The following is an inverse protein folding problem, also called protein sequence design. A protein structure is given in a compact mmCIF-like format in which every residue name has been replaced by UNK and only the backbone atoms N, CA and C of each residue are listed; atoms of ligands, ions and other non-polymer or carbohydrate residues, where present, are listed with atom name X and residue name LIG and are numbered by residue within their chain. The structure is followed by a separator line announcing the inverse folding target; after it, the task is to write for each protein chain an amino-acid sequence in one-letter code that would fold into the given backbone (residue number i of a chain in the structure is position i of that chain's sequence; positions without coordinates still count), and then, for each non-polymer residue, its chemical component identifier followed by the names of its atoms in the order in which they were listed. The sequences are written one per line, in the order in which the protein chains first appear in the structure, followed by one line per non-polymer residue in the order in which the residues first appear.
data_IF_213967998416
#
_entry.id   IF_213967998416
#
_cell.length_a   1.000
_cell.length_b   1.000
_cell.length_c   1.000
_cell.angle_alpha   90.00
_cell.angle_beta   90.00
_cell.angle_gamma   90.00
#
_symmetry.space_group_name_H-M   'P 1'
#
loop_
_entity.id
_entity.type
_entity.pdbx_description
1 polymer ?
#
# COMPACT_ATOMS: atom_id res chain seq x y z
N UNK A 1 8.28 14.77 -11.09
CA UNK A 1 10.02 14.74 -10.66
C UNK A 1 10.33 13.34 -11.31
N UNK A 2 11.83 13.20 -10.98
CA UNK A 2 12.37 12.07 -11.40
C UNK A 2 12.13 10.85 -11.18
N UNK A 3 11.71 9.53 -12.22
CA UNK A 3 11.45 8.49 -11.80
C UNK A 3 12.80 7.58 -11.22
N UNK A 4 12.37 6.86 -9.98
CA UNK A 4 13.99 5.77 -9.26
C UNK A 4 14.70 6.66 -8.82
N UNK A 5 14.35 7.85 -8.49
CA UNK A 5 14.78 8.80 -7.58
C UNK A 5 14.11 9.19 -5.97
N UNK A 6 14.91 9.22 -5.19
CA UNK A 6 14.72 9.50 -3.87
C UNK A 6 15.03 11.84 -3.54
N UNK A 7 13.91 11.86 -3.83
CA UNK A 7 14.29 13.82 -3.30
C UNK A 7 14.16 14.07 -2.14
N UNK A 8 15.36 14.79 -1.88
CA UNK A 8 15.49 15.37 -0.40
C UNK A 8 14.39 16.60 -0.41
N UNK A 9 13.06 16.22 -0.19
CA UNK A 9 12.44 17.26 0.25
C UNK A 9 11.24 16.91 1.17
N UNK A 10 10.48 17.49 1.75
CA UNK A 10 9.45 17.44 2.44
C UNK A 10 8.04 16.30 1.59
N UNK A 11 7.83 15.27 1.78
CA UNK A 11 6.75 14.26 0.99
C UNK A 11 5.24 15.00 1.14
N UNK A 12 5.16 16.58 1.78
CA UNK A 12 3.83 17.06 1.55
C UNK A 12 4.35 18.55 0.28
N UNK A 13 5.34 18.91 0.36
CA UNK A 13 6.13 19.68 -0.95
C UNK A 13 5.74 18.66 -2.39
N UNK A 14 5.60 17.60 -2.80
CA UNK A 14 6.17 16.91 -4.12
C UNK A 14 4.93 17.57 -5.14
N UNK A 15 5.14 17.55 -6.10
CA UNK A 15 4.29 17.84 -7.58
C UNK A 15 4.08 16.66 -8.14
N UNK A 16 3.76 15.83 -7.79
CA UNK A 16 3.16 14.54 -8.54
C UNK A 16 1.97 14.59 -9.02
N UNK A 17 1.55 14.56 -9.51
CA UNK A 17 0.04 14.62 -10.33
C UNK A 17 -0.62 13.46 -9.49
N UNK A 18 -2.27 13.71 -9.43
CA UNK A 18 -3.34 13.08 -8.60
C UNK A 18 -3.26 11.74 -9.55
N UNK A 19 -3.53 10.97 -8.36
CA UNK A 19 -4.33 9.39 -8.85
C UNK A 19 -2.39 8.80 -10.07
N UNK A 20 -1.42 8.94 -9.30
CA UNK A 20 -0.09 8.33 -10.15
C UNK A 20 0.42 7.59 -9.70
N UNK A 21 0.02 6.80 -8.06
CA UNK A 21 0.48 5.92 -7.39
C UNK A 21 -0.03 4.62 -7.43
N UNK A 22 0.36 3.41 -7.91
CA UNK A 22 -0.29 2.43 -8.03
C UNK A 22 -0.33 1.65 -6.18
N UNK A 23 0.84 1.72 -5.86
CA UNK A 23 1.36 1.57 -4.73
C UNK A 23 2.36 2.34 -3.81
N UNK A 24 1.49 2.52 -2.74
CA UNK A 24 1.92 3.70 -1.70
C UNK A 24 2.62 2.52 -0.64
N UNK A 25 3.95 2.64 -0.01
CA UNK A 25 4.16 1.89 1.41
C UNK A 25 4.57 3.43 2.06
N UNK A 26 4.05 3.81 3.03
CA UNK A 26 4.72 4.81 4.35
C UNK A 26 4.79 4.21 5.31
N UNK A 27 6.69 4.53 6.03
CA UNK A 27 6.83 3.95 7.10
C UNK A 27 7.15 5.44 7.62
N UNK A 28 5.94 6.30 8.17
CA UNK A 28 6.45 7.52 9.01
C UNK A 28 6.72 7.03 9.89
N UNK A 29 7.67 8.48 10.50
CA UNK A 29 7.99 8.32 12.09
C UNK A 29 6.90 8.40 13.08
N UNK A 30 7.18 7.62 14.13
CA UNK A 30 6.09 6.88 15.04
C UNK A 30 6.06 8.04 16.20
N UNK A 31 4.59 7.97 16.95
CA UNK A 31 5.08 9.74 18.21
C UNK A 31 5.71 8.64 18.96
N UNK A 32 7.03 9.41 19.98
CA UNK A 32 7.72 9.22 21.04
C UNK A 32 8.20 7.52 21.40
N UNK A 33 8.93 6.58 20.53
CA UNK A 33 9.07 5.08 19.88
C UNK A 33 10.60 5.28 20.21
N UNK A 34 10.84 5.84 18.85
CA UNK A 34 12.74 5.75 18.73
C UNK A 34 13.17 6.59 17.65
N UNK A 35 14.07 6.99 18.40
CA UNK A 35 15.20 7.76 17.65
C UNK A 35 14.16 9.33 17.51
N UNK A 36 15.45 10.47 17.47
CA UNK A 36 15.46 11.73 17.56
C UNK A 36 13.98 12.16 16.68
N UNK A 37 13.99 11.53 15.69
CA UNK A 37 12.87 11.95 14.44
C UNK A 37 10.89 11.55 14.79
N UNK A 38 11.34 10.60 16.38
CA UNK A 38 9.67 10.25 17.01
C UNK A 38 9.51 11.40 17.79
N UNK A 39 10.30 11.97 17.97
CA UNK A 39 10.78 12.75 19.61
C UNK A 39 9.99 14.61 19.07
N UNK A 40 9.92 14.56 18.15
CA UNK A 40 9.59 16.44 17.14
C UNK A 40 8.52 16.82 17.53
N UNK A 41 7.56 16.12 18.22
CA UNK A 41 6.04 16.73 18.45
C UNK A 41 5.88 17.44 19.50
N UNK A 42 5.14 18.46 19.87
CA UNK A 42 5.02 18.57 21.80
C UNK A 42 3.57 17.59 22.24
N UNK A 43 3.23 16.93 21.56
CA UNK A 43 1.79 16.18 21.66
C UNK A 43 1.52 15.17 20.42
N UNK A 44 0.49 14.37 21.20
CA UNK A 44 -0.35 12.96 20.25
C UNK A 44 -1.07 13.95 19.47
N UNK A 45 -1.82 14.88 19.43
CA UNK A 45 -2.42 15.86 19.07
C UNK A 45 -1.68 16.75 17.59
N UNK A 46 -0.53 16.90 17.81
CA UNK A 46 0.33 17.42 17.04
C UNK A 46 0.60 16.80 16.05
N UNK A 47 0.67 15.39 16.50
CA UNK A 47 1.56 13.91 15.98
C UNK A 47 -0.23 14.08 14.89
N UNK A 48 -0.74 13.77 15.10
CA UNK A 48 -2.17 13.69 14.68
C UNK A 48 -2.16 14.62 13.67
N UNK A 49 -2.25 15.93 13.33
CA UNK A 49 -2.20 16.81 12.70
C UNK A 49 -1.17 16.43 11.03
N UNK A 50 -0.20 15.81 11.61
CA UNK A 50 0.64 15.74 10.79
C UNK A 50 -0.04 14.33 9.54
N UNK A 51 -0.60 13.59 10.90
CA UNK A 51 -0.46 12.33 9.72
C UNK A 51 -2.02 12.22 9.08
N UNK A 52 -3.04 12.85 9.71
CA UNK A 52 -3.80 13.86 8.62
C UNK A 52 -3.53 14.43 7.47
N UNK A 53 -2.41 15.18 7.28
CA UNK A 53 -2.00 15.70 6.19
C UNK A 53 -1.59 15.01 5.53
N UNK A 54 -0.62 13.87 5.81
CA UNK A 54 -0.11 13.08 5.14
C UNK A 54 -0.91 11.80 4.57
N UNK A 55 -2.05 11.38 5.26
CA UNK A 55 -3.59 10.79 5.18
C UNK A 55 -3.78 11.60 3.65
N UNK A 56 -4.26 12.25 3.65
CA UNK A 56 -4.83 13.23 2.21
C UNK A 56 -3.93 13.19 1.53
N UNK A 57 -2.60 13.76 1.45
CA UNK A 57 -1.83 13.18 -0.01
C UNK A 57 -1.58 12.11 -0.34
N UNK A 58 -1.52 11.19 0.63
CA UNK A 58 -1.72 9.56 0.04
C UNK A 58 -3.17 9.47 -0.91
N UNK A 59 -3.86 10.14 0.14
CA UNK A 59 -5.35 9.93 -0.68
C UNK A 59 -5.48 10.20 -2.01
N UNK A 60 -4.40 11.88 -2.60
CA UNK A 60 -4.50 12.15 -3.40
C UNK A 60 -3.65 11.84 -4.60
N UNK A 61 -2.72 11.03 -4.18
CA UNK A 61 -1.97 9.94 -5.05
C UNK A 61 -2.03 8.90 -5.13
N UNK A 62 -2.73 8.42 -4.61
CA UNK A 62 -2.96 6.90 -4.61
C UNK A 62 -4.51 6.47 -5.75
N UNK A 63 -3.44 6.11 -7.36
CA UNK A 63 -4.72 5.24 -8.26
C UNK A 63 -5.98 4.94 -7.62
N UNK A 64 -6.91 4.72 -8.67
CA UNK A 64 -8.51 4.51 -8.05
C UNK A 64 -8.45 2.82 -7.17
N UNK A 65 -8.02 2.53 -8.24
CA UNK A 65 -7.52 0.88 -8.36
C UNK A 65 -6.11 0.32 -7.24
N UNK A 66 -5.67 1.71 -6.44
CA UNK A 66 -4.07 1.39 -5.68
C UNK A 66 -4.32 0.49 -4.41
N UNK A 67 -3.09 0.45 -4.19
CA UNK A 67 -2.98 0.47 -2.58
C UNK A 67 -2.20 0.83 -1.38
N UNK A 68 -2.56 1.10 -0.40
CA UNK A 68 -1.79 2.08 0.39
C UNK A 68 -1.44 0.98 1.58
N UNK A 69 -0.23 0.98 1.73
CA UNK A 69 0.54 -0.10 3.37
C UNK A 69 0.88 1.49 4.10
N UNK A 70 0.31 1.32 5.53
CA UNK A 70 0.88 1.89 6.88
C UNK A 70 1.35 1.93 7.51
N UNK A 71 2.65 2.05 7.91
CA UNK A 71 3.09 0.78 9.08
C UNK A 71 3.08 1.72 10.27
N UNK A 72 3.07 1.25 11.52
CA UNK A 72 2.99 1.72 12.74
C UNK A 72 3.53 1.25 13.95
N UNK A 73 3.31 1.88 15.02
CA UNK A 73 3.85 0.87 16.40
C UNK A 73 2.60 0.15 16.67
N UNK A 74 2.61 -0.79 17.39
CA UNK A 74 1.47 -1.82 17.71
C UNK A 74 0.37 -0.73 18.79
N UNK A 75 0.79 -0.04 19.94
CA UNK A 75 0.36 1.30 20.59
C UNK A 75 -0.25 1.96 20.45
N UNK A 76 0.47 2.63 18.99
CA UNK A 76 -0.42 3.89 18.69
C UNK A 76 -1.06 3.88 17.61
N UNK A 77 -0.92 2.85 16.53
CA UNK A 77 -1.28 2.65 15.11
C UNK A 77 -2.71 2.92 15.14
N UNK A 78 -3.22 2.57 16.00
CA UNK A 78 -4.89 2.49 16.14
C UNK A 78 -5.33 3.80 16.30
N UNK A 79 -4.72 5.16 16.29
CA UNK A 79 -5.41 6.40 16.62
C UNK A 79 -4.66 6.95 14.89
N UNK A 80 -3.46 6.57 14.49
CA UNK A 80 -3.35 6.69 12.29
C UNK A 80 -4.48 6.33 11.95
N UNK A 81 -5.23 4.83 12.28
CA UNK A 81 -6.10 4.20 11.49
C UNK A 81 -7.44 4.38 11.50
N UNK A 82 -8.05 5.72 12.70
CA UNK A 82 -9.29 5.97 13.11
C UNK A 82 -9.22 7.44 11.70
N UNK A 83 -8.33 7.98 12.02
CA UNK A 83 -8.49 8.99 10.29
C UNK A 83 -8.00 8.55 8.93
N UNK A 84 -7.03 7.58 8.80
CA UNK A 84 -7.16 6.92 7.48
C UNK A 84 -8.55 5.97 7.29
N UNK A 85 -9.13 5.58 8.16
CA UNK A 85 -10.77 4.67 7.83
C UNK A 85 -11.87 5.96 7.29
N UNK A 86 -11.42 7.40 7.73
CA UNK A 86 -12.27 8.40 7.00
C UNK A 86 -12.21 8.44 5.84
N UNK A 87 -11.18 7.71 5.17
CA UNK A 87 -10.53 8.65 3.60
C UNK A 87 -10.48 7.35 2.55
N UNK A 88 -10.54 5.99 3.35
CA UNK A 88 -9.92 4.59 2.85
C UNK A 88 -10.67 3.67 3.16
N UNK A 89 -10.87 2.49 2.86
CA UNK A 89 -11.33 1.40 3.15
C UNK A 89 -10.51 0.54 3.44
N UNK A 90 -10.46 -0.12 5.19
CA UNK A 90 -9.33 -0.78 5.19
C UNK A 90 -9.66 -2.32 5.14
N UNK A 91 -8.46 -2.64 4.05
CA UNK A 91 -8.35 -4.19 3.74
C UNK A 91 -7.98 -5.02 4.87
N UNK A 92 -6.65 -4.66 5.33
CA UNK A 92 -6.20 -5.20 6.77
C UNK A 92 -5.44 -4.89 7.20
N UNK A 93 -5.92 -5.05 8.64
CA UNK A 93 -4.78 -4.91 9.75
C UNK A 93 -3.78 -5.77 9.96
N UNK A 94 -2.66 -5.78 9.76
CA UNK A 94 -1.52 -6.74 9.31
C UNK A 94 -0.62 -6.77 10.96
N UNK A 95 -0.63 -8.25 11.48
CA UNK A 95 0.68 -7.85 12.26
C UNK A 95 1.64 -8.85 12.05
N UNK A 96 2.99 -7.88 12.13
CA UNK A 96 4.20 -8.45 11.72
C UNK A 96 4.91 -8.75 12.66
N UNK A 97 5.22 -10.05 13.10
CA UNK A 97 6.19 -10.58 14.04
C UNK A 97 7.66 -10.51 13.22
N UNK A 98 8.64 -9.96 14.20
CA UNK A 98 9.81 -9.84 13.99
C UNK A 98 10.69 -11.43 14.73
N UNK A 99 11.71 -12.12 14.07
CA UNK A 99 11.97 -13.42 15.11
C UNK A 99 13.68 -12.18 15.79
N UNK A 100 13.11 -11.71 16.65
CA UNK A 100 13.88 -11.23 17.75
C UNK A 100 14.10 -12.02 18.79
N UNK A 101 15.87 -12.02 18.46
CA UNK A 101 16.25 -13.45 19.76
C UNK A 101 15.57 -12.80 20.51
N UNK A 102 15.10 -13.30 22.08
CA UNK A 102 14.35 -12.77 23.23
C UNK A 102 15.51 -12.19 24.12
N UNK A 103 15.73 -11.22 24.46
CA UNK A 103 16.17 -10.29 25.15
C UNK A 103 16.37 -11.23 26.72
N UNK A 104 17.14 -11.24 27.14
CA UNK A 104 17.85 -11.58 28.43
C UNK A 104 17.01 -10.34 29.30
N UNK A 105 15.97 -11.16 30.43
CA UNK A 105 15.34 -10.23 31.34
C UNK A 105 14.01 -9.76 30.27
N UNK A 106 13.45 -10.23 30.01
CA UNK A 106 11.49 -10.49 29.43
C UNK A 106 11.02 -10.57 30.87
N UNK A 107 11.48 -11.38 32.20
CA UNK A 107 10.94 -11.58 32.86
C UNK A 107 10.72 -10.42 34.09
N UNK A 108 11.61 -9.55 33.36
CA UNK A 108 11.68 -8.04 34.25
C UNK A 108 10.61 -7.06 33.89
N UNK A 109 9.50 -7.21 32.52
CA UNK A 109 9.22 -6.25 32.48
C UNK A 109 7.85 -6.44 33.05
N UNK A 110 7.18 -5.35 32.98
CA UNK A 110 5.44 -5.14 33.56
C UNK A 110 4.88 -5.50 32.47
N UNK A 111 5.05 -5.67 31.76
CA UNK A 111 3.78 -6.12 29.85
C UNK A 111 4.68 -7.18 28.97
N UNK A 112 3.70 -7.77 28.81
CA UNK A 112 4.26 -8.71 27.25
C UNK A 112 4.85 -7.74 26.27
N UNK A 113 6.19 -8.60 26.12
CA UNK A 113 7.80 -7.82 25.89
C UNK A 113 6.91 -7.73 24.06
N UNK A 114 7.20 -6.25 23.31
CA UNK A 114 6.63 -6.28 21.94
C UNK A 114 7.89 -6.88 20.81
N UNK A 115 6.83 -7.68 20.34
CA UNK A 115 7.95 -8.23 19.14
C UNK A 115 7.25 -8.24 17.71
N UNK A 116 5.90 -7.72 17.50
CA UNK A 116 5.72 -6.88 16.52
C UNK A 116 5.11 -5.49 16.10
N UNK A 117 5.40 -5.22 14.65
CA UNK A 117 4.20 -4.22 14.03
C UNK A 117 3.63 -4.25 13.80
N UNK A 118 2.74 -3.13 13.58
CA UNK A 118 1.65 -3.24 12.42
C UNK A 118 1.56 -2.54 11.27
N UNK A 119 0.85 -2.56 10.40
CA UNK A 119 0.80 -2.78 8.92
C UNK A 119 -0.71 -2.39 8.72
N UNK A 120 -0.83 -1.47 8.28
CA UNK A 120 -2.39 -1.29 7.85
C UNK A 120 -2.43 -0.94 6.41
N UNK A 121 -3.33 -1.81 5.61
CA UNK A 121 -3.60 -2.09 4.33
C UNK A 121 -5.03 -1.75 3.52
N UNK A 122 -4.50 -0.45 2.79
CA UNK A 122 -5.77 -0.05 2.60
C UNK A 122 -6.06 0.17 0.52
N UNK A 123 -7.10 0.59 0.65
CA UNK A 123 -7.69 1.13 -0.77
C UNK A 123 -8.47 1.67 -0.80
N UNK A 124 -9.05 2.18 -2.17
CA UNK A 124 -10.12 3.32 -2.76
C UNK A 124 -11.68 3.14 -2.72
N UNK A 125 -11.59 1.39 -1.63
CA UNK A 125 -12.61 0.46 -2.00
C UNK A 125 -13.40 -0.30 -3.44
N UNK A 126 -14.31 -0.75 -3.93
CA UNK A 126 -14.64 -1.16 -4.62
C UNK A 126 -15.19 -0.57 -6.05
N UNK A 127 -14.12 -0.35 -7.11
CA UNK A 127 -14.36 0.80 -7.92
C UNK A 127 -15.93 0.22 -9.27
N UNK A 128 -15.69 -1.34 -9.38
CA UNK A 128 -16.82 -1.66 -10.51
C UNK A 128 -17.84 -1.10 -10.10
N UNK A 129 -17.89 -1.31 -8.14
CA UNK A 129 -19.29 -0.72 -7.82
C UNK A 129 -19.40 0.75 -7.57
N UNK A 130 -18.42 1.42 -7.87
CA UNK A 130 -18.52 3.10 -7.71
C UNK A 130 -18.78 3.52 -9.12
N UNK A 131 -18.35 2.98 -10.43
CA UNK A 131 -18.46 2.88 -11.45
C UNK A 131 -20.02 3.15 -12.07
N UNK A 132 -20.66 1.44 -11.67
CA UNK A 132 -21.24 1.18 -11.74
C UNK A 132 -22.88 1.91 -11.16
N UNK A 133 -22.81 2.41 -10.16
CA UNK A 133 -23.55 2.87 -9.22
C UNK A 133 -24.07 3.94 -9.74
N UNK A 134 -22.92 5.26 -10.65
CA UNK A 134 -22.52 6.00 -11.11
C UNK A 134 -23.71 6.08 -12.33
N UNK A 135 -23.01 4.77 -13.21
CA UNK A 135 -24.11 4.99 -14.71
C UNK A 135 -25.06 4.45 -14.43
N UNK A 136 -25.59 3.56 -13.25
CA UNK A 136 -26.87 3.32 -12.83
C UNK A 136 -27.88 4.55 -13.08
N UNK A 137 -27.37 5.89 -12.11
CA UNK A 137 -27.96 7.09 -11.92
C UNK A 137 -27.88 8.31 -13.08
N UNK A 138 -26.61 8.11 -13.67
CA UNK A 138 -27.10 8.32 -15.25
C UNK A 138 -28.07 8.41 -16.57
N UNK A 139 -27.79 6.78 -16.25
CA UNK A 139 -28.62 5.82 -17.20
C UNK A 139 -30.31 5.63 -16.98
N UNK A 140 -30.66 5.93 -15.47
CA UNK A 140 -31.65 5.54 -14.90
C UNK A 140 -31.69 3.92 -14.62
N UNK A 141 -30.64 3.54 -15.47
CA UNK A 141 -31.24 1.66 -15.03
C UNK A 141 -31.72 1.40 -13.89
N UNK A 142 -31.94 0.08 -13.72
CA UNK A 142 -32.69 -0.53 -12.74
C UNK A 142 -32.12 -2.47 -13.08
N UNK A 143 -31.91 -2.53 -11.87
CA UNK A 143 -31.03 -4.17 -11.16
C UNK A 143 -32.09 -5.13 -13.00
N UNK A 144 -33.18 -5.34 -13.07
CA UNK A 144 -33.65 -5.80 -13.90
C UNK A 144 -33.17 -5.80 -15.44
N UNK A 145 -32.54 -4.46 -15.52
CA UNK A 145 -31.57 -4.15 -16.84
C UNK A 145 -30.50 -5.70 -17.38
N UNK A 146 -29.72 -5.47 -16.23
CA UNK A 146 -28.89 -6.03 -15.85
C UNK A 146 -29.01 -7.89 -15.92
N UNK A 147 -30.01 -8.36 -15.04
CA UNK A 147 -30.47 -9.84 -14.58
C UNK A 147 -30.76 -10.48 -16.18
N UNK A 148 -30.61 -9.44 -17.35
CA UNK A 148 -31.46 -10.11 -18.54
C UNK A 148 -29.89 -10.50 -19.63
N UNK A 149 -28.79 -9.89 -18.85
CA UNK A 149 -27.37 -10.53 -19.24
C UNK A 149 -27.35 -11.48 -19.38
N UNK A 150 -27.52 -12.67 -18.52
CA UNK A 150 -26.94 -14.20 -18.12
C UNK A 150 -28.41 -14.60 -17.63
N UNK A 151 -28.74 -15.62 -18.59
CA UNK A 151 -29.52 -16.59 -17.89
C UNK A 151 -29.16 -17.81 -17.35
N UNK A 152 -29.89 -18.52 -16.35
CA UNK A 152 -29.23 -19.80 -15.82
C UNK A 152 -29.53 -20.57 -17.10
N UNK A 153 -29.21 -22.20 -16.87
CA UNK A 153 -29.21 -23.42 -17.41
C UNK A 153 -30.51 -23.54 -18.49
N UNK A 154 -31.19 -23.34 -17.29
CA UNK A 154 -32.60 -23.47 -17.56
C UNK A 154 -33.60 -22.60 -18.50
N UNK A 155 -32.45 -21.29 -18.71
CA UNK A 155 -33.27 -20.25 -19.62
C UNK A 155 -34.01 -19.11 -18.57
N UNK A 156 -33.91 -19.14 -17.53
CA UNK A 156 -33.96 -18.47 -15.82
C UNK A 156 -33.49 -16.94 -15.87
N UNK A 157 -33.84 -15.78 -15.63
CA UNK A 157 -33.24 -14.90 -15.17
C UNK A 157 -32.61 -15.08 -13.82
N UNK A 158 -31.62 -15.23 -13.66
CA UNK A 158 -30.42 -15.35 -12.49
C UNK A 158 -29.78 -13.76 -11.90
N UNK A 159 -30.10 -13.94 -10.30
CA UNK A 159 -29.88 -12.53 -9.53
C UNK A 159 -28.16 -12.89 -9.48
N UNK A 160 -27.33 -13.10 -10.61
CA UNK A 160 -26.06 -13.25 -10.18
C UNK A 160 -25.35 -11.60 -10.78
N UNK A 161 -26.05 -10.95 -10.78
CA UNK A 161 -25.18 -9.30 -10.50
C UNK A 161 -25.60 -8.88 -9.67
N UNK A 162 -26.75 -9.15 -8.94
CA UNK A 162 -27.29 -8.25 -7.15
C UNK A 162 -26.06 -8.09 -6.46
N UNK A 163 -24.97 -9.38 -6.21
CA UNK A 163 -23.86 -9.14 -5.35
C UNK A 163 -23.26 -8.11 -5.70
N UNK A 164 -22.86 -7.92 -7.04
CA UNK A 164 -21.76 -6.96 -8.15
C UNK A 164 -22.66 -5.80 -7.60
N UNK A 165 -23.60 -5.43 -7.79
CA UNK A 165 -24.70 -4.11 -7.85
C UNK A 165 -24.57 -3.60 -6.89
N UNK A 166 -24.60 -4.50 -5.03
CA UNK A 166 -24.50 -3.91 -3.84
C UNK A 166 -23.18 -4.37 -3.54
N UNK A 167 -21.78 -4.29 -4.38
CA UNK A 167 -20.74 -4.16 -3.91
C UNK A 167 -20.46 -5.32 -3.03
N UNK A 168 -20.72 -5.93 -2.89
CA UNK A 168 -20.59 -7.73 -2.24
C UNK A 168 -19.09 -7.98 -2.70
N UNK A 169 -19.42 -8.31 -4.07
CA UNK A 169 -18.37 -8.93 -5.00
C UNK A 169 -17.74 -8.11 -6.14
N UNK A 170 -16.61 -8.55 -6.51
CA UNK A 170 -15.77 -7.88 -7.85
C UNK A 170 -16.51 -8.81 -8.68
N UNK A 171 -16.90 -8.46 -9.90
CA UNK A 171 -17.17 -8.96 -11.26
C UNK A 171 -15.76 -9.63 -11.78
N UNK A 172 -15.87 -11.17 -11.97
CA UNK A 172 -15.00 -11.37 -13.34
C UNK A 172 -14.94 -10.94 -14.44
N UNK A 173 -13.92 -10.81 -15.49
CA UNK A 173 -13.69 -10.18 -16.31
C UNK A 173 -15.02 -10.35 -17.68
N UNK A 174 -15.26 -11.64 -17.60
CA UNK A 174 -16.36 -11.79 -18.43
C UNK A 174 -17.79 -11.41 -18.03
N UNK A 175 -18.13 -11.38 -16.95
CA UNK A 175 -18.95 -10.68 -16.29
C UNK A 175 -19.10 -9.48 -16.20
N UNK A 176 -17.84 -8.42 -16.08
CA UNK A 176 -17.67 -7.34 -16.52
C UNK A 176 -18.20 -6.69 -17.91
N UNK A 177 -17.24 -7.57 -19.23
CA UNK A 177 -17.57 -7.39 -20.29
C UNK A 177 -19.08 -7.16 -20.87
N UNK A 178 -19.75 -7.91 -20.08
CA UNK A 178 -21.74 -8.22 -20.10
C UNK A 178 -22.43 -6.87 -19.77
N UNK A 179 -21.32 -6.54 -18.41
CA UNK A 179 -22.16 -5.44 -17.64
C UNK A 179 -21.79 -3.96 -18.65
N UNK A 180 -20.63 -4.03 -19.29
CA UNK A 180 -20.02 -2.99 -19.63
C UNK A 180 -21.03 -2.88 -21.58
N UNK A 181 -21.78 -3.92 -21.76
CA UNK A 181 -22.99 -3.60 -23.26
C UNK A 181 -24.06 -3.00 -22.59
N UNK A 182 -24.50 -2.32 -21.25
CA UNK A 182 -25.60 -1.31 -20.92
C UNK A 182 -24.76 -0.18 -20.43
N UNK A 183 -23.40 -0.01 -20.04
CA UNK A 183 -23.02 1.04 -19.20
C UNK A 183 -21.93 1.40 -19.94
N UNK A 184 -21.55 1.19 -21.54
CA UNK A 184 -20.67 2.05 -21.74
C UNK A 184 -19.21 1.22 -21.46
N UNK A 185 -18.17 1.54 -22.19
CA UNK A 185 -17.09 0.73 -22.44
C UNK A 185 -16.03 1.43 -20.86
N UNK A 186 -15.46 0.10 -19.81
CA UNK A 186 -15.00 0.72 -19.02
C UNK A 186 -13.80 -0.80 -18.83
N UNK A 187 -12.70 -0.05 -18.88
CA UNK A 187 -11.70 -1.19 -18.97
C UNK A 187 -11.45 -2.02 -17.66
N UNK A 188 -11.69 -3.04 -17.61
CA UNK A 188 -11.69 -3.55 -16.42
C UNK A 188 -10.02 -3.80 -15.61
N UNK A 189 -8.67 -3.67 -16.20
CA UNK A 189 -7.85 -3.63 -15.76
C UNK A 189 -7.35 -2.34 -15.17
N UNK A 190 -8.52 -1.73 -15.64
CA UNK A 190 -7.92 0.17 -14.75
C UNK A 190 -9.04 -0.03 -13.38
N UNK A 191 -9.92 -0.97 -13.50
CA UNK A 191 -10.76 -0.86 -12.40
C UNK A 191 -10.49 -1.97 -11.28
N UNK A 192 -9.62 -2.93 -11.23
CA UNK A 192 -9.34 -4.30 -10.65
C UNK A 192 -7.74 -4.14 -10.00
N UNK A 193 -8.16 -3.81 -8.42
CA UNK A 193 -6.67 -3.63 -7.81
C UNK A 193 -5.91 -4.53 -8.37
N UNK A 194 -4.76 -4.89 -8.40
CA UNK A 194 -3.63 -6.05 -7.97
C UNK A 194 -3.32 -6.38 -6.48
N UNK A 195 -3.99 -7.73 -6.66
CA UNK A 195 -3.34 -8.73 -5.58
C UNK A 195 -3.24 -10.04 -6.01
N UNK A 196 -2.01 -10.67 -5.71
CA UNK A 196 -1.22 -11.34 -5.63
C UNK A 196 -0.86 -12.41 -4.58
N UNK A 197 -1.18 -13.24 -3.89
CA UNK A 197 -0.50 -13.47 -2.54
C UNK A 197 0.16 -14.97 -2.94
N UNK A 198 1.04 -14.52 -3.95
CA UNK A 198 1.97 -16.02 -4.07
C UNK A 198 2.11 -16.94 -2.97
N UNK A 199 2.66 -16.20 -2.12
CA UNK A 199 3.24 -16.29 -0.73
C UNK A 199 1.97 -17.24 0.14
N UNK A 200 0.93 -16.97 -0.17
CA UNK A 200 0.09 -17.44 0.68
C UNK A 200 0.10 -17.57 2.07
N UNK A 201 -0.06 -16.06 2.57
CA UNK A 201 0.18 -15.26 3.32
C UNK A 201 -0.66 -14.64 4.46
N UNK A 202 -1.27 -14.88 5.61
CA UNK A 202 -1.58 -14.56 6.36
C UNK A 202 -2.12 -13.43 6.93
N UNK A 203 -2.56 -12.39 7.92
CA UNK A 203 -3.08 -11.18 8.57
C UNK A 203 -1.82 -11.02 9.62
N UNK A 204 -1.15 -12.27 9.94
CA UNK A 204 -0.13 -12.25 11.12
C UNK A 204 1.35 -12.88 9.86
N UNK A 205 1.92 -11.95 9.86
CA UNK A 205 3.41 -12.05 9.14
C UNK A 205 4.61 -12.21 9.98
N UNK A 206 5.34 -13.38 9.77
CA UNK A 206 6.69 -13.59 10.03
C UNK A 206 7.84 -13.12 9.31
N UNK A 207 8.84 -12.28 9.69
CA UNK A 207 10.26 -12.00 9.15
C UNK A 207 10.98 -11.99 9.78
N UNK A 208 12.16 -12.42 9.17
CA UNK A 208 13.33 -12.24 10.03
C UNK A 208 13.98 -10.80 10.13
N UNK A 209 14.53 -10.26 11.07
CA UNK A 209 15.27 -9.16 10.98
C UNK A 209 16.50 -9.10 10.57
N UNK A 210 16.63 -8.20 9.29
CA UNK A 210 17.86 -8.44 8.72
C UNK A 210 18.79 -7.17 9.17
N UNK A 211 19.53 -7.81 10.29
CA UNK A 211 20.43 -6.62 10.83
C UNK A 211 21.73 -6.30 10.31
N UNK A 212 21.88 -7.36 9.18
CA UNK A 212 23.06 -6.98 8.06
C UNK A 212 22.70 -5.72 7.47
N UNK A 213 21.71 -5.28 7.15
CA UNK A 213 20.90 -4.03 6.80
C UNK A 213 21.10 -2.94 7.47
N UNK A 214 20.69 -3.02 8.40
CA UNK A 214 20.66 -2.18 9.78
C UNK A 214 22.00 -1.84 9.42
N UNK A 215 23.31 -2.15 9.89
CA UNK A 215 24.78 -1.97 9.90
C UNK A 215 24.98 -1.06 8.61
N UNK A 216 25.10 -1.85 7.65
CA UNK A 216 25.04 -1.37 6.03
C UNK A 216 24.74 -0.21 5.95
N UNK A 217 23.69 0.00 6.46
CA UNK A 217 22.95 1.63 6.14
C UNK A 217 23.08 2.46 6.95
N UNK A 218 23.87 2.28 7.99
CA UNK A 218 23.54 3.21 9.55
C UNK A 218 22.48 4.26 10.00
N UNK A 219 21.31 2.73 9.31
CA UNK A 219 19.84 3.31 9.66
C UNK A 219 19.15 2.09 10.92
N UNK A 220 18.81 3.25 11.98
CA UNK A 220 18.13 2.72 13.08
C UNK A 220 16.86 1.80 12.78
N UNK A 221 16.12 1.60 11.77
CA UNK A 221 15.10 1.16 11.60
C UNK A 221 14.25 0.45 9.96
N UNK A 222 15.87 0.04 9.38
CA UNK A 222 15.33 -0.43 7.96
C UNK A 222 14.58 -1.46 8.25
N UNK A 223 13.45 -1.42 7.16
CA UNK A 223 12.87 -2.31 6.85
C UNK A 223 13.14 -3.70 5.54
N UNK A 224 12.63 -5.00 6.68
CA UNK A 224 13.73 -6.43 5.93
C UNK A 224 13.13 -5.82 4.26
N UNK A 225 14.46 -6.53 3.64
CA UNK A 225 13.96 -6.62 2.22
C UNK A 225 13.29 -7.48 2.21
N UNK A 226 13.00 -8.52 2.63
CA UNK A 226 12.35 -9.70 2.33
C UNK A 226 10.73 -9.78 2.47
N UNK A 227 10.38 -8.54 3.87
CA UNK A 227 9.06 -8.02 4.03
C UNK A 227 8.72 -7.09 2.83
N UNK A 228 9.63 -6.10 2.08
CA UNK A 228 9.10 -5.03 1.29
C UNK A 228 9.18 -5.63 0.17
N UNK A 229 9.51 -7.11 -0.65
CA UNK A 229 9.35 -7.46 -1.47
C UNK A 229 8.25 -8.06 -1.80
N UNK A 230 7.89 -8.89 -0.68
CA UNK A 230 6.38 -9.65 -0.11
C UNK A 230 5.21 -8.37 -0.97
N UNK A 231 5.25 -7.31 -0.36
CA UNK A 231 3.83 -6.50 -0.21
C UNK A 231 4.11 -5.59 -1.89
N UNK A 232 5.60 -5.41 -2.11
CA UNK A 232 5.52 -5.06 -3.84
C UNK A 232 4.86 -6.12 -4.33
N UNK A 233 5.41 -7.02 -4.66
CA UNK A 233 4.92 -8.05 -5.44
C UNK A 233 3.58 -8.80 -5.53
N UNK A 234 2.62 -8.60 -4.17
CA UNK A 234 1.65 -8.79 -3.65
C UNK A 234 0.33 -7.78 -4.33
N UNK A 235 0.97 -6.68 -4.56
CA UNK A 235 -0.02 -4.94 -4.49
C UNK A 235 0.41 -4.46 -5.57
N UNK A 236 1.51 -4.75 -6.99
CA UNK A 236 2.17 -3.93 -7.62
C UNK A 236 2.24 -5.06 -8.72
N UNK A 237 1.95 -4.31 -10.45
CA UNK A 237 2.36 -4.97 -11.68
C UNK A 237 3.40 -4.83 -11.81
N UNK A 238 4.20 -5.20 -12.89
CA UNK A 238 5.81 -4.53 -13.42
C UNK A 238 5.43 -3.42 -14.02
N UNK A 239 6.42 -2.22 -13.62
CA UNK A 239 6.55 -0.68 -14.72
C UNK A 239 5.32 0.18 -13.89
N UNK A 240 4.43 -0.72 -12.57
CA UNK A 240 3.98 0.28 -11.72
C UNK A 240 4.49 1.37 -10.84
N UNK A 241 3.99 2.63 -10.72
CA UNK A 241 4.71 3.15 -9.75
C UNK A 241 4.60 2.91 -8.58
N UNK A 242 5.47 2.77 -7.61
CA UNK A 242 5.54 2.82 -6.07
C UNK A 242 6.15 4.15 -5.67
N UNK A 243 5.12 4.65 -4.63
CA UNK A 243 5.83 6.12 -3.98
C UNK A 243 5.84 5.91 -2.45
N UNK A 244 6.76 6.40 -2.13
CA UNK A 244 7.46 5.95 -0.54
C UNK A 244 7.41 7.58 0.03
N UNK A 245 6.64 8.04 0.66
CA UNK A 245 6.76 9.19 1.71
C UNK A 245 7.66 9.27 2.56
N UNK A 246 8.46 8.61 3.44
CA UNK A 246 9.44 8.41 3.94
C UNK A 246 10.41 7.38 3.37
N UNK A 247 11.54 7.38 2.63
CA UNK A 247 12.30 7.06 2.31
C UNK A 247 13.25 5.85 3.53
N UNK A 248 13.63 7.18 4.12
CA UNK A 248 14.69 6.73 5.33
C UNK A 248 16.17 5.93 4.63
N UNK A 249 16.52 5.06 4.52
CA UNK A 249 17.65 4.03 3.93
C UNK A 249 17.09 3.22 3.09
N UNK A 250 15.70 3.97 1.80
CA UNK A 250 15.47 3.46 0.78
C UNK A 250 15.15 2.12 0.54
N UNK A 251 14.86 1.68 1.57
CA UNK A 251 14.77 -0.46 0.98
C UNK A 251 13.38 -0.27 0.25
N UNK A 252 12.21 -0.07 0.59
CA UNK A 252 11.32 -0.17 -0.45
C UNK A 252 11.28 0.72 -1.98
N UNK A 253 12.12 1.80 -1.85
CA UNK A 253 12.49 2.21 -3.18
C UNK A 253 13.49 1.10 -3.96
N UNK A 254 14.82 0.68 -3.40
CA UNK A 254 15.44 -0.22 -3.94
C UNK A 254 15.01 -1.56 -4.43
N UNK A 255 13.94 -2.15 -3.37
CA UNK A 255 13.13 -3.11 -3.74
C UNK A 255 12.04 -3.13 -5.32
N UNK A 256 11.33 -1.62 -5.53
CA UNK A 256 10.57 -2.02 -6.25
C UNK A 256 11.50 -1.59 -7.46
N UNK A 257 12.69 -1.01 -7.36
CA UNK A 257 13.56 -1.13 -8.47
C UNK A 257 13.96 -2.37 -9.01
N UNK A 258 14.48 -3.21 -7.66
CA UNK A 258 14.99 -4.52 -7.68
C UNK A 258 13.60 -5.36 -8.75
N UNK A 259 12.34 -5.21 -8.74
CA UNK A 259 11.43 -6.34 -8.88
C UNK A 259 10.89 -5.25 -9.83
N UNK A 260 11.60 -4.35 -11.21
CA UNK A 260 10.54 -3.68 -11.84
C UNK A 260 9.69 -3.34 -12.09
N UNK A 261 9.41 -2.47 -10.84
CA UNK A 261 8.77 -1.24 -10.76
C UNK A 261 9.20 0.17 -10.96
N UNK A 262 8.68 1.42 -10.99
CA UNK A 262 9.01 2.61 -10.87
C UNK A 262 9.29 2.92 -9.22
N UNK A 263 9.99 3.81 -9.13
CA UNK A 263 9.25 4.68 -7.62
C UNK A 263 9.94 5.80 -7.66
N UNK A 264 9.39 6.85 -6.97
CA UNK A 264 9.78 7.66 -6.82
C UNK A 264 9.75 7.95 -4.79
N UNK A 265 10.60 8.17 -4.33
CA UNK A 265 10.64 8.43 -2.74
C UNK A 265 11.04 9.95 -2.14
N UNK A 266 10.79 10.14 -0.83
CA UNK A 266 10.63 11.33 0.00
C UNK A 266 11.51 11.21 1.28
N UNK A 267 12.34 12.02 1.12
CA UNK A 267 13.43 11.79 2.58
C UNK A 267 13.94 13.36 2.91
N UNK A 268 13.96 14.02 3.82
CA UNK A 268 13.60 15.49 4.58
C UNK A 268 15.60 15.31 5.28
N UNK A 269 16.18 14.12 5.13
CA UNK A 269 17.16 14.26 5.92
C UNK A 269 18.30 14.10 4.27
N UNK A 270 19.38 15.00 4.17
CA UNK A 270 20.19 15.30 3.31
C UNK A 270 20.92 13.89 2.83
N UNK A 271 21.48 13.30 4.27
CA UNK A 271 22.44 12.16 4.20
C UNK A 271 21.33 10.55 4.24
N UNK A 272 20.01 10.58 4.35
CA UNK A 272 19.75 9.43 4.52
C UNK A 272 19.22 9.74 3.00
N UNK A 273 18.61 10.53 2.02
CA UNK A 273 18.46 10.73 0.90
C UNK A 273 19.44 10.44 -0.21
N UNK A 274 20.82 10.91 0.19
CA UNK A 274 21.75 10.61 -0.62
C UNK A 274 22.11 8.83 -0.97
N UNK A 275 22.05 8.72 0.45
CA UNK A 275 22.61 7.30 0.64
C UNK A 275 21.32 6.09 0.01
N UNK A 276 20.11 6.54 0.36
CA UNK A 276 19.00 5.80 -0.69
C UNK A 276 19.10 5.86 -1.80
N UNK A 277 19.45 6.81 -2.71
CA UNK A 277 19.55 7.53 -4.18
C UNK A 277 20.81 6.47 -4.35
N UNK A 278 22.07 6.25 -3.24
CA UNK A 278 23.04 5.74 -4.27
C UNK A 278 22.64 4.02 -3.83
N UNK A 279 21.60 3.14 -3.07
CA UNK A 279 21.44 2.41 -3.22
C UNK A 279 20.81 1.90 -4.46
N UNK A 280 20.00 2.97 -4.72
CA UNK A 280 18.17 2.84 -6.00
C UNK A 280 19.58 2.77 -7.20
N UNK A 281 20.68 3.36 -7.11
CA UNK A 281 21.36 3.69 -8.49
C UNK A 281 22.59 2.24 -8.82
N UNK A 282 23.12 2.04 -7.42
CA UNK A 282 24.05 0.90 -7.57
C UNK A 282 23.36 -0.60 -8.28
N UNK A 283 21.41 -0.64 -7.59
CA UNK A 283 20.78 -1.77 -8.36
C UNK A 283 19.94 -1.31 -9.40
N UNK A 284 20.09 -0.35 -10.38
CA UNK A 284 19.69 0.19 -11.51
C UNK A 284 21.14 -0.31 -12.19
N UNK A 285 22.25 -0.04 -12.08
CA UNK A 285 23.74 -0.10 -12.33
C UNK A 285 23.86 -1.88 -13.00
N UNK A 286 23.44 -2.50 -12.30
CA UNK A 286 23.15 -4.42 -12.11
C UNK A 286 22.77 -4.53 -13.58
N UNK A 287 23.69 -5.44 -14.73
CA UNK A 287 23.06 -5.65 -15.37
C UNK A 287 22.19 -6.77 -15.07
N UNK A 288 20.48 -6.59 -15.28
CA UNK A 288 19.12 -7.25 -15.13
C UNK A 288 19.85 -8.25 -15.35
N UNK A 289 19.97 -9.69 -14.43
CA UNK A 289 20.13 -10.98 -14.45
C UNK A 289 18.74 -11.61 -14.84
N UNK A 290 17.89 -11.05 -15.15
CA UNK A 290 16.46 -11.72 -15.47
C UNK A 290 16.51 -11.56 -16.37
N UNK A 291 16.55 -12.31 -17.33
CA UNK A 291 16.45 -12.51 -18.67
C UNK A 291 15.51 -13.84 -18.93
N UNK A 292 14.48 -13.71 -18.70
CA UNK A 292 13.67 -15.18 -18.61
C UNK A 292 13.44 -16.24 -17.56
N UNK A 293 12.03 -16.23 -16.92
CA UNK A 293 11.34 -17.61 -17.26
C UNK A 293 10.27 -17.19 -16.79
#
# INVERSE_FOLDING_TARGET
MELNKIHNINFLENTLSDKCANLIIADPPYFEVKGAFDFVWEDMKAYLQDVEKWCLECKRLLADNGTLFWFGDAKKIAYSQVIFDEHFELVNNIAIEFNRQTKKGVENFNCFAPVSERLLMYDNGNQFTKVLNKKIAELKLKEIDFRKLKKSKNGNETGWCSNILKGKNEPVKEDWDLICTIIGEHHYGDLKRHFNNFKKLYDIMKFDQEAHITKKYEHDTCKPETLTRVLILTCSRKDDLVVVPFAGSGTECAMAVKEGRKTIGFEITEKHAKMSNDRVQNILRQPSLFVGS
#
